data_IF_675133839509
#
_entry.id   IF_675133839509
#
_cell.length_a   1.000
_cell.length_b   1.000
_cell.length_c   1.000
_cell.angle_alpha   90.00
_cell.angle_beta   90.00
_cell.angle_gamma   90.00
#
_symmetry.space_group_name_H-M   'P 1'
#
loop_
_entity.id
_entity.type
_entity.pdbx_description
1 polymer ?
#
# COMPACT_ATOMS: atom_id res chain seq x y z
N UNK A 1 27.89 -2.52 -4.51
CA UNK A 1 28.15 -2.49 -3.26
C UNK A 1 27.02 -3.17 -2.58
N UNK A 2 27.43 -4.06 -1.61
CA UNK A 2 25.81 -4.82 -1.49
C UNK A 2 25.12 -3.72 -0.08
N UNK A 3 24.03 -3.56 -0.26
CA UNK A 3 22.85 -2.55 0.57
C UNK A 3 22.37 -3.23 1.52
N UNK A 4 23.22 -4.70 2.38
CA UNK A 4 22.63 -5.14 3.00
C UNK A 4 23.17 -4.10 4.49
N UNK A 5 22.38 -4.82 5.29
CA UNK A 5 22.73 -4.55 6.94
C UNK A 5 22.49 -5.32 7.65
N UNK A 6 23.23 -5.51 9.25
CA UNK A 6 23.45 -6.65 10.34
C UNK A 6 22.69 -5.20 10.95
N UNK A 7 21.57 -5.89 11.82
CA UNK A 7 20.98 -5.72 12.82
C UNK A 7 21.36 -6.23 14.10
N UNK A 8 21.70 -5.82 14.78
CA UNK A 8 22.09 -6.17 16.55
C UNK A 8 21.18 -5.48 17.60
N UNK A 9 20.86 -6.39 18.26
CA UNK A 9 20.78 -5.21 20.06
C UNK A 9 20.88 -5.91 21.12
N UNK A 10 21.51 -5.81 22.20
CA UNK A 10 21.84 -6.01 23.42
C UNK A 10 21.13 -6.21 24.45
N UNK A 11 19.93 -4.93 24.48
CA UNK A 11 19.06 -5.04 25.42
C UNK A 11 17.99 -5.13 25.21
N UNK A 12 16.97 -5.77 25.49
CA UNK A 12 15.05 -6.28 25.74
C UNK A 12 14.46 -5.31 26.15
N UNK A 13 15.14 -4.43 26.77
CA UNK A 13 13.59 -2.93 26.46
C UNK A 13 14.40 -1.78 25.73
N UNK A 14 13.07 -1.23 25.22
CA UNK A 14 12.41 -0.76 24.14
C UNK A 14 12.51 0.24 24.82
N UNK A 15 12.94 1.72 24.84
CA UNK A 15 12.04 2.95 24.87
C UNK A 15 12.11 4.35 23.67
N UNK A 16 11.26 4.70 22.93
CA UNK A 16 11.36 5.60 22.09
C UNK A 16 10.17 6.08 21.61
N UNK A 17 9.73 7.11 21.08
CA UNK A 17 8.95 7.92 20.39
C UNK A 17 9.45 7.93 18.85
N UNK A 18 8.41 7.17 18.19
CA UNK A 18 8.69 7.49 16.91
C UNK A 18 7.49 7.99 15.97
N UNK A 19 7.92 8.98 14.91
CA UNK A 19 7.16 9.46 14.21
C UNK A 19 7.21 8.89 13.03
N UNK A 20 5.48 8.26 12.85
CA UNK A 20 5.24 7.89 11.38
C UNK A 20 4.52 8.85 10.49
N UNK A 21 5.24 8.81 9.52
CA UNK A 21 4.74 9.65 7.91
C UNK A 21 3.44 9.09 7.80
N UNK A 22 3.01 9.75 6.90
CA UNK A 22 1.58 9.81 6.51
C UNK A 22 1.24 8.12 5.61
N UNK A 23 0.30 7.68 5.47
CA UNK A 23 -0.06 6.99 5.41
C UNK A 23 -0.02 6.79 3.10
N UNK A 24 0.98 5.82 3.19
CA UNK A 24 0.96 5.64 1.51
C UNK A 24 -0.47 5.57 0.80
N UNK A 25 -1.24 4.66 1.11
CA UNK A 25 -3.11 4.25 1.12
C UNK A 25 -3.58 5.45 0.75
N UNK A 26 -3.55 6.11 1.78
CA UNK A 26 -4.36 7.47 1.86
C UNK A 26 -3.87 8.25 1.12
N UNK A 27 -2.42 9.05 1.27
CA UNK A 27 -1.76 9.78 0.43
C UNK A 27 -2.39 9.61 -0.84
N UNK A 28 -1.67 8.61 -1.29
CA UNK A 28 -2.13 8.25 -3.10
C UNK A 28 -3.56 8.69 -3.42
N UNK A 29 -4.85 8.31 -2.83
CA UNK A 29 -6.03 8.69 -2.85
C UNK A 29 -6.34 10.01 -2.65
N UNK A 30 -5.78 10.99 -1.94
CA UNK A 30 -5.54 11.93 -1.38
C UNK A 30 -4.86 12.82 -2.34
N UNK A 31 -3.71 12.86 -3.14
CA UNK A 31 -3.42 13.25 -3.95
C UNK A 31 -4.45 13.02 -5.16
N UNK A 32 -4.50 12.02 -6.01
CA UNK A 32 -5.43 11.62 -6.97
C UNK A 32 -6.66 12.83 -6.84
N UNK A 33 -7.54 12.60 -5.56
CA UNK A 33 -8.29 13.91 -5.48
C UNK A 33 -8.26 15.35 -5.19
N UNK A 34 -6.89 15.43 -4.84
CA UNK A 34 -6.94 16.87 -4.67
C UNK A 34 -6.36 17.54 -6.78
N UNK A 35 -5.44 16.55 -7.30
CA UNK A 35 -5.66 16.55 -8.87
C UNK A 35 -6.85 17.07 -9.43
N UNK A 36 -7.80 16.02 -9.63
CA UNK A 36 -9.23 16.13 -10.04
C UNK A 36 -9.90 17.42 -9.31
N UNK A 37 -9.98 17.72 -8.28
CA UNK A 37 -10.50 18.83 -7.56
C UNK A 37 -9.81 20.55 -7.93
N UNK A 38 -9.05 20.68 -8.72
CA UNK A 38 -8.53 21.56 -9.84
C UNK A 38 -8.02 22.58 -8.60
N UNK A 39 -7.65 22.04 -7.29
CA UNK A 39 -7.34 23.06 -6.34
C UNK A 39 -8.50 23.30 -5.31
N UNK A 40 -9.13 22.74 -5.48
CA UNK A 40 -10.84 22.85 -4.44
C UNK A 40 -10.17 21.90 -3.27
N UNK A 41 -9.54 20.62 -3.40
CA UNK A 41 -8.54 20.28 -1.92
C UNK A 41 -7.50 19.80 -1.66
N UNK A 42 -7.41 20.15 -0.96
CA UNK A 42 -5.82 20.42 -0.51
C UNK A 42 -4.94 19.13 0.44
N UNK A 43 -4.69 18.94 0.63
CA UNK A 43 -3.47 17.78 0.90
C UNK A 43 -2.61 18.13 2.24
N UNK A 44 -2.67 17.70 3.46
CA UNK A 44 -1.75 17.79 4.24
C UNK A 44 -1.35 16.52 4.91
N UNK A 45 0.39 16.86 5.44
CA UNK A 45 0.52 14.93 6.28
C UNK A 45 1.17 14.05 5.07
N UNK A 46 1.52 14.51 3.70
CA UNK A 46 1.62 13.74 2.72
C UNK A 46 2.83 12.68 3.07
N UNK A 47 3.04 11.22 2.44
CA UNK A 47 3.64 10.20 3.06
C UNK A 47 4.85 10.77 2.20
N UNK A 48 6.47 10.17 2.95
CA UNK A 48 7.51 10.32 2.46
C UNK A 48 7.94 9.12 1.53
N UNK A 49 6.98 7.97 1.50
CA UNK A 49 6.76 7.07 0.71
C UNK A 49 7.53 6.98 -0.56
N UNK A 50 8.74 6.56 -0.94
CA UNK A 50 8.74 6.62 -2.88
C UNK A 50 7.71 6.74 -4.06
N UNK A 51 6.52 5.68 -3.48
CA UNK A 51 5.12 5.57 -4.50
C UNK A 51 4.41 6.72 -4.53
N UNK A 52 4.51 7.72 -2.84
CA UNK A 52 3.49 8.87 -3.04
C UNK A 52 4.05 9.81 -3.39
N UNK A 53 5.97 9.89 -3.16
CA UNK A 53 6.02 11.32 -3.82
C UNK A 53 6.51 10.69 -5.15
N UNK A 54 6.57 9.77 -5.89
CA UNK A 54 6.52 9.51 -7.50
C UNK A 54 5.28 10.04 -7.94
N UNK A 55 4.43 9.31 -7.33
CA UNK A 55 2.48 10.50 -7.74
C UNK A 55 2.71 11.93 -7.37
N UNK A 56 2.47 12.39 -6.64
CA UNK A 56 2.97 13.58 -6.39
C UNK A 56 3.70 14.44 -7.13
N UNK A 57 4.79 13.57 -7.66
CA UNK A 57 5.72 14.67 -8.42
C UNK A 57 5.05 14.82 -9.97
N UNK A 58 3.89 13.44 -10.49
CA UNK A 58 3.32 13.08 -11.68
C UNK A 58 2.20 14.34 -11.67
N UNK A 59 1.35 14.01 -10.28
CA UNK A 59 0.38 15.02 -10.86
C UNK A 59 0.44 16.42 -10.72
N UNK A 60 1.30 17.01 -9.65
CA UNK A 60 1.84 18.21 -9.32
C UNK A 60 2.68 19.04 -10.52
N UNK A 61 3.52 18.12 -11.22
CA UNK A 61 3.69 18.37 -12.46
C UNK A 61 5.74 19.03 -12.20
N UNK A 62 5.92 18.23 -11.28
CA UNK A 62 7.31 18.61 -10.21
C UNK A 62 8.75 17.89 -10.76
N UNK A 63 8.09 16.89 -11.72
CA UNK A 63 9.02 15.77 -11.79
C UNK A 63 9.15 15.75 -13.53
N UNK A 64 10.25 16.43 -13.21
CA UNK A 64 10.56 17.21 -14.54
C UNK A 64 10.84 16.90 -15.79
N UNK A 65 10.13 15.16 -16.11
CA UNK A 65 10.11 14.81 -17.59
C UNK A 65 8.75 14.14 -17.77
N UNK A 66 7.92 14.39 -16.89
CA UNK A 66 6.69 14.40 -17.30
C UNK A 66 6.06 15.64 -17.68
N UNK A 67 6.24 16.34 -19.08
CA UNK A 67 5.82 17.20 -19.18
C UNK A 67 4.12 16.82 -19.77
N UNK A 68 3.00 17.05 -18.79
CA UNK A 68 2.18 17.27 -19.23
C UNK A 68 1.23 18.09 -20.16
N UNK A 69 0.49 17.57 -21.47
CA UNK A 69 0.49 18.48 -22.18
C UNK A 69 -1.01 19.67 -21.89
N UNK A 70 0.03 20.95 -21.60
CA UNK A 70 -0.68 22.31 -20.99
C UNK A 70 -2.04 22.39 -22.08
N UNK A 71 -3.02 22.42 -21.48
CA UNK A 71 -4.11 23.00 -21.81
C UNK A 71 -4.17 24.33 -23.60
N UNK A 72 -4.34 24.07 -24.14
CA UNK A 72 -4.65 24.49 -25.53
C UNK A 72 -4.76 26.00 -25.27
N UNK A 73 -3.88 27.18 -24.37
CA UNK A 73 -3.87 28.47 -24.79
C UNK A 73 -2.70 28.89 -25.56
N UNK A 74 -2.69 29.76 -27.18
CA UNK A 74 -1.66 30.34 -27.10
C UNK A 74 -0.62 29.07 -28.13
N UNK A 75 -1.02 28.86 -28.79
CA UNK A 75 -0.03 28.02 -30.06
C UNK A 75 -0.42 29.01 -31.32
N UNK A 76 0.43 30.00 -31.42
CA UNK A 76 0.14 30.84 -33.27
C UNK A 76 1.00 29.92 -33.89
N UNK A 77 -0.31 30.04 -35.08
CA UNK A 77 -0.01 28.86 -36.35
C UNK A 77 1.33 28.54 -36.32
N UNK A 78 1.36 27.16 -36.10
CA UNK A 78 2.07 26.59 -36.71
C UNK A 78 1.03 25.21 -37.33
N UNK A 79 1.40 25.20 -38.95
CA UNK A 79 0.91 25.10 -40.11
C UNK A 79 1.45 24.04 -40.57
N UNK A 80 2.33 23.57 -40.16
CA UNK A 80 3.55 22.75 -41.16
C UNK A 80 4.64 21.49 -40.85
N UNK A 81 4.25 21.00 -39.77
CA UNK A 81 4.77 19.57 -39.15
C UNK A 81 4.11 18.65 -39.37
N UNK A 82 3.81 17.55 -39.69
CA UNK A 82 2.99 16.26 -40.02
C UNK A 82 2.99 15.55 -38.39
N UNK A 83 1.54 15.26 -38.50
CA UNK A 83 1.15 15.14 -37.38
C UNK A 83 1.91 13.68 -36.38
N UNK A 84 2.52 13.12 -37.56
CA UNK A 84 3.16 11.75 -37.38
C UNK A 84 4.54 11.36 -35.75
N UNK A 85 4.85 12.80 -35.54
CA UNK A 85 6.38 12.98 -35.58
C UNK A 85 6.67 13.55 -33.45
N UNK A 86 5.35 13.61 -33.05
CA UNK A 86 5.56 13.82 -31.71
C UNK A 86 4.61 12.48 -30.89
N UNK A 87 6.13 11.85 -30.57
CA UNK A 87 5.93 10.60 -29.67
C UNK A 87 5.12 10.90 -28.22
N UNK A 88 3.84 10.45 -27.80
CA UNK A 88 3.15 10.61 -26.59
C UNK A 88 4.00 10.62 -25.10
N UNK A 89 4.12 11.90 -24.69
CA UNK A 89 4.93 12.11 -23.05
C UNK A 89 4.96 10.62 -22.45
N UNK A 90 6.42 10.20 -21.96
CA UNK A 90 6.16 9.08 -21.33
C UNK A 90 6.41 9.22 -19.90
N UNK A 91 5.38 8.57 -19.17
CA UNK A 91 5.24 8.85 -17.79
C UNK A 91 6.03 7.46 -17.10
N UNK A 92 7.05 7.97 -16.27
CA UNK A 92 7.44 6.32 -15.43
C UNK A 92 7.11 6.70 -14.21
N UNK A 93 6.87 5.29 -13.77
CA UNK A 93 6.21 5.18 -12.50
C UNK A 93 7.05 4.11 -11.72
N UNK A 94 8.10 3.62 -12.00
CA UNK A 94 9.60 3.13 -11.44
C UNK A 94 8.34 1.28 -10.66
N UNK A 95 8.55 1.72 -9.51
CA UNK A 95 7.91 0.38 -8.97
C UNK A 95 6.60 0.58 -8.46
N UNK A 96 6.14 1.55 -8.54
CA UNK A 96 4.56 1.95 -7.67
C UNK A 96 3.20 1.61 -7.89
N UNK A 97 3.24 0.57 -7.72
CA UNK A 97 2.22 -0.06 -8.22
C UNK A 97 0.56 0.20 -8.23
N UNK A 98 0.63 0.87 -6.73
CA UNK A 98 -0.78 2.09 -7.26
C UNK A 98 -0.90 3.35 -7.73
N UNK A 99 0.54 3.71 -7.73
CA UNK A 99 0.57 5.04 -9.07
C UNK A 99 0.10 4.93 -10.09
N UNK A 100 0.71 3.23 -10.91
CA UNK A 100 0.33 2.58 -12.17
C UNK A 100 -1.14 2.27 -12.45
N UNK A 101 -2.20 1.94 -11.49
CA UNK A 101 -3.42 1.97 -11.66
C UNK A 101 -3.88 3.09 -11.31
N UNK A 102 -3.85 3.76 -10.23
CA UNK A 102 -4.68 5.43 -10.79
C UNK A 102 -4.19 6.10 -11.27
N UNK A 103 -3.16 6.08 -11.96
CA UNK A 103 -2.28 6.94 -13.09
C UNK A 103 -3.43 6.42 -14.56
N UNK A 104 -3.43 5.56 -14.43
CA UNK A 104 -4.35 4.76 -15.48
C UNK A 104 -5.59 5.47 -15.72
N UNK A 105 -6.43 5.10 -14.88
CA UNK A 105 -7.44 6.01 -14.47
C UNK A 105 -7.60 7.75 -14.74
N UNK A 106 -6.71 8.06 -13.63
CA UNK A 106 -6.60 9.57 -14.22
C UNK A 106 -6.20 10.14 -15.82
N UNK A 107 -5.25 9.51 -16.21
CA UNK A 107 -4.74 10.00 -17.48
C UNK A 107 -5.96 9.43 -18.61
N UNK A 108 -6.62 8.05 -18.07
CA UNK A 108 -8.04 8.59 -19.52
C UNK A 108 -9.25 9.30 -19.23
N UNK A 109 -8.90 10.10 -18.28
CA UNK A 109 -9.83 11.72 -17.92
C UNK A 109 -9.36 12.67 -18.68
N UNK A 110 -8.20 12.75 -18.82
CA UNK A 110 -7.22 13.99 -19.16
C UNK A 110 -7.22 14.09 -20.49
N UNK A 111 -7.07 15.35 -21.43
CA UNK A 111 -6.84 15.66 -22.77
C UNK A 111 -5.47 15.42 -22.97
N UNK A 112 -5.51 14.32 -23.93
CA UNK A 112 -4.24 14.38 -24.64
C UNK A 112 -3.43 12.62 -24.71
N UNK A 113 -2.18 12.81 -24.83
CA UNK A 113 -1.77 11.28 -25.40
C UNK A 113 -0.52 11.22 -24.04
N UNK A 114 -0.55 9.62 -23.54
CA UNK A 114 0.67 9.34 -22.50
C UNK A 114 1.08 7.83 -22.55
N UNK A 115 2.18 7.64 -23.03
CA UNK A 115 2.81 6.12 -22.94
C UNK A 115 3.22 5.90 -21.06
N UNK A 116 2.29 5.24 -20.17
CA UNK A 116 2.39 5.20 -18.55
C UNK A 116 3.40 3.44 -18.41
N UNK A 117 4.85 3.40 -18.15
CA UNK A 117 5.41 2.53 -17.98
C UNK A 117 6.01 2.66 -16.08
N UNK A 118 6.69 1.49 -16.12
CA UNK A 118 7.61 1.62 -14.83
C UNK A 118 9.04 0.80 -15.35
N UNK A 119 9.41 0.19 -13.97
CA UNK A 119 10.44 -0.81 -14.22
C UNK A 119 10.14 -2.73 -14.90
N UNK A 120 11.09 -3.10 -15.23
CA UNK A 120 10.91 -4.11 -15.65
C UNK A 120 10.10 -4.98 -15.00
N UNK A 121 9.80 -5.14 -13.77
CA UNK A 121 9.42 -5.56 -12.72
C UNK A 121 8.16 -5.51 -12.68
N UNK A 122 7.39 -4.02 -13.20
CA UNK A 122 6.08 -3.38 -13.14
C UNK A 122 5.10 -3.88 -14.31
N UNK A 123 6.23 -4.23 -15.25
CA UNK A 123 5.89 -4.70 -16.95
C UNK A 123 5.16 -6.08 -16.85
N UNK A 124 5.20 -7.07 -15.70
CA UNK A 124 4.79 -7.96 -15.46
C UNK A 124 3.83 -8.11 -14.33
N UNK A 125 3.35 -7.21 -14.18
CA UNK A 125 2.23 -7.08 -12.56
C UNK A 125 0.53 -6.90 -13.79
N UNK A 126 -0.21 -7.44 -13.55
CA UNK A 126 -1.33 -7.36 -14.10
C UNK A 126 -2.07 -5.93 -14.17
N UNK A 127 -2.57 -5.73 -15.42
CA UNK A 127 -3.72 -4.52 -15.27
C UNK A 127 -4.89 -4.96 -15.98
N UNK A 128 -4.93 -6.13 -16.66
CA UNK A 128 -6.44 -6.18 -17.30
C UNK A 128 -7.30 -5.92 -16.87
N UNK A 129 -7.57 -6.26 -15.90
CA UNK A 129 -8.75 -5.99 -15.11
C UNK A 129 -9.08 -4.95 -15.60
N UNK A 130 -8.41 -3.82 -14.92
CA UNK A 130 -8.64 -2.19 -14.80
C UNK A 130 -9.00 -1.30 -16.27
N UNK A 131 -7.76 -2.22 -17.08
CA UNK A 131 -8.19 -2.01 -18.68
C UNK A 131 -9.37 -2.06 -19.12
N UNK A 132 -9.65 -2.68 -18.99
CA UNK A 132 -11.08 -3.75 -19.69
C UNK A 132 -12.03 -2.85 -19.17
N UNK A 133 -12.05 -2.69 -17.67
CA UNK A 133 -13.12 -1.91 -16.94
C UNK A 133 -13.11 -0.48 -17.76
N UNK A 134 -12.16 -0.04 -17.89
CA UNK A 134 -12.01 1.46 -18.11
C UNK A 134 -12.46 1.88 -20.06
N UNK A 135 -11.62 0.84 -20.74
CA UNK A 135 -12.48 0.79 -22.44
C UNK A 135 -13.99 0.52 -22.11
N UNK A 136 -14.04 -0.26 -21.22
CA UNK A 136 -15.74 -0.53 -21.05
C UNK A 136 -16.48 0.62 -20.86
N UNK A 137 -16.12 1.35 -20.53
CA UNK A 137 -16.67 3.08 -19.86
C UNK A 137 -15.88 4.00 -21.07
N UNK A 138 -15.57 3.22 -22.10
CA UNK A 138 -15.06 4.43 -23.15
C UNK A 138 -13.54 5.44 -23.10
N UNK A 139 -12.69 4.43 -22.38
CA UNK A 139 -10.99 5.13 -22.61
C UNK A 139 -10.67 4.40 -23.16
N UNK A 140 -9.38 5.25 -23.96
CA UNK A 140 -9.00 4.66 -25.11
C UNK A 140 -7.72 3.94 -24.67
N UNK A 141 -7.19 2.97 -24.49
CA UNK A 141 -6.07 2.69 -23.89
C UNK A 141 -5.58 1.49 -25.10
N UNK A 142 -4.46 0.93 -25.09
CA UNK A 142 -4.05 0.25 -25.80
C UNK A 142 -2.68 -0.48 -24.87
N UNK A 143 -2.06 -1.55 -25.05
CA UNK A 143 -0.89 -1.98 -24.24
C UNK A 143 0.43 -1.66 -25.41
N UNK A 144 1.06 -1.31 -25.36
CA UNK A 144 2.55 -1.01 -25.74
C UNK A 144 3.02 -1.89 -25.78
N UNK A 145 2.95 -2.80 -25.34
CA UNK A 145 4.28 -4.48 -25.29
C UNK A 145 3.02 -5.82 -25.07
N UNK A 146 2.98 -6.01 -24.01
CA UNK A 146 2.33 -7.46 -23.79
C UNK A 146 1.08 -7.36 -23.31
N UNK A 147 -0.21 -7.38 -23.77
CA UNK A 147 -1.42 -7.79 -23.43
C UNK A 147 -1.65 -8.03 -21.51
N UNK A 148 -2.58 -6.60 -20.97
CA UNK A 148 -2.69 -7.27 -19.94
C UNK A 148 -1.62 -6.48 -18.71
N UNK A 149 -0.89 -6.21 -19.31
CA UNK A 149 0.37 -5.15 -18.63
C UNK A 149 0.84 -4.65 -19.00
N UNK A 150 1.33 -3.78 -18.24
CA UNK A 150 1.68 -2.55 -18.67
C UNK A 150 3.36 -2.50 -19.44
N UNK A 151 3.48 -1.58 -20.25
CA UNK A 151 2.94 -0.40 -20.39
C UNK A 151 1.99 -0.23 -21.30
N UNK A 152 1.83 1.04 -20.72
CA UNK A 152 0.24 1.58 -21.60
C UNK A 152 0.30 2.52 -22.28
N UNK A 153 -0.43 2.79 -23.92
CA UNK A 153 -0.59 4.06 -24.43
C UNK A 153 -1.84 4.50 -23.99
N UNK A 154 -2.06 5.49 -23.55
CA UNK A 154 -3.73 6.24 -23.42
C UNK A 154 -3.86 7.47 -23.75
N UNK A 155 -4.68 7.42 -24.63
CA UNK A 155 -5.26 8.29 -25.45
C UNK A 155 -6.37 9.34 -24.48
N UNK A 156 -6.22 10.02 -24.17
CA UNK A 156 -7.05 10.80 -23.05
C UNK A 156 -7.72 11.19 -23.25
N UNK A 157 -9.02 11.79 -22.86
CA UNK A 157 -10.49 12.41 -23.49
C UNK A 157 -11.21 11.48 -23.42
N UNK A 158 -12.01 11.40 -22.40
CA UNK A 158 -12.89 10.24 -22.15
C UNK A 158 -14.38 10.60 -22.80
N UNK A 159 -14.95 9.42 -23.59
CA UNK A 159 -15.88 9.39 -24.04
C UNK A 159 -16.92 8.66 -23.58
N UNK A 160 -18.03 8.99 -22.56
CA UNK A 160 -18.61 7.51 -21.60
C UNK A 160 -19.43 7.00 -22.55
N UNK A 161 -19.32 5.96 -22.80
CA UNK A 161 -20.23 5.04 -23.39
C UNK A 161 -21.58 4.35 -22.54
N UNK A 162 -20.73 4.26 -21.19
CA UNK A 162 -21.67 3.55 -20.51
C UNK A 162 -21.30 4.21 -19.11
N UNK A 163 -22.22 4.01 -17.96
CA UNK A 163 -22.14 4.53 -16.40
C UNK A 163 -21.95 3.40 -15.51
N UNK A 164 -22.64 1.82 -15.82
CA UNK A 164 -22.42 0.91 -15.25
C UNK A 164 -21.27 -0.20 -15.79
N UNK A 165 -20.92 -0.96 -14.88
CA UNK A 165 -19.48 -1.25 -14.70
C UNK A 165 -19.17 -2.48 -13.69
N UNK A 166 -18.87 -3.91 -14.55
CA UNK A 166 -18.83 -5.14 -13.12
C UNK A 166 -17.68 -5.29 -13.26
N UNK A 167 -17.09 -5.60 -11.92
CA UNK A 167 -15.63 -6.14 -11.20
C UNK A 167 -15.41 -7.18 -10.52
N UNK A 168 -14.56 -7.54 -10.77
CA UNK A 168 -14.23 -8.91 -9.70
C UNK A 168 -13.82 -8.34 -8.65
N UNK A 169 -14.82 -8.46 -7.34
CA UNK A 169 -14.14 -8.25 -6.25
C UNK A 169 -13.09 -8.85 -5.23
N UNK A 170 -12.53 -9.85 -6.07
CA UNK A 170 -11.73 -10.96 -5.21
C UNK A 170 -10.14 -10.47 -5.74
N UNK A 171 -10.00 -10.50 -6.55
CA UNK A 171 -8.51 -9.93 -7.03
C UNK A 171 -7.56 -8.89 -6.61
N UNK A 172 -7.96 -7.55 -7.02
CA UNK A 172 -7.49 -6.25 -6.41
C UNK A 172 -8.11 -5.31 -5.84
N UNK A 173 -8.16 -4.69 -4.76
CA UNK A 173 -9.09 -3.49 -4.20
C UNK A 173 -8.76 -2.18 -5.20
N UNK A 174 -7.41 -2.17 -5.45
CA UNK A 174 -7.17 -1.27 -6.53
C UNK A 174 -7.28 -0.90 -7.74
N UNK A 175 -8.15 -1.84 -8.26
CA UNK A 175 -8.93 -1.70 -9.39
C UNK A 175 -10.24 -0.80 -9.22
N UNK A 176 -10.79 -1.22 -8.20
CA UNK A 176 -12.38 -0.54 -7.76
C UNK A 176 -11.45 0.71 -7.27
N UNK A 177 -10.49 0.96 -6.66
CA UNK A 177 -10.15 2.14 -5.95
C UNK A 177 -9.89 3.31 -7.72
N UNK A 178 -9.36 2.43 -8.42
CA UNK A 178 -8.93 3.64 -9.23
C UNK A 178 -10.21 3.81 -9.91
N UNK A 179 -11.22 3.05 -10.39
CA UNK A 179 -12.35 3.59 -10.83
C UNK A 179 -13.09 4.38 -9.88
N UNK A 180 -13.31 4.59 -8.41
CA UNK A 180 -14.51 5.12 -7.63
C UNK A 180 -13.47 6.64 -7.70
N UNK A 181 -12.16 6.71 -8.09
CA UNK A 181 -11.51 7.88 -7.67
C UNK A 181 -11.76 8.97 -8.66
N UNK A 182 -11.92 8.56 -10.00
CA UNK A 182 -12.52 9.44 -11.17
C UNK A 182 -13.85 9.56 -10.97
N UNK A 183 -14.58 8.81 -10.62
CA UNK A 183 -15.98 8.41 -10.76
C UNK A 183 -17.29 9.69 -11.00
N UNK A 184 -16.86 10.42 -10.09
CA UNK A 184 -17.71 11.68 -9.91
C UNK A 184 -17.09 12.99 -11.01
N UNK A 185 -15.95 12.91 -11.78
CA UNK A 185 -15.15 13.32 -12.99
C UNK A 185 -15.92 12.99 -13.91
N UNK A 186 -16.79 11.64 -14.38
CA UNK A 186 -17.43 11.12 -15.22
C UNK A 186 -18.42 11.87 -15.51
N UNK A 187 -18.84 12.01 -16.87
CA UNK A 187 -19.59 12.93 -17.28
C UNK A 187 -21.21 11.85 -16.62
N UNK A 188 -21.55 11.02 -16.95
CA UNK A 188 -22.55 10.23 -16.40
C UNK A 188 -22.83 9.60 -15.17
N UNK A 189 -21.24 9.65 -14.40
CA UNK A 189 -21.00 9.24 -12.87
C UNK A 189 -20.85 7.91 -13.75
N UNK A 190 -20.74 6.48 -12.00
CA UNK A 190 -20.48 5.28 -12.19
C UNK A 190 -21.65 4.67 -11.16
N UNK A 191 -21.83 3.67 -11.40
CA UNK A 191 -22.08 2.45 -11.17
C UNK A 191 -21.57 1.23 -11.37
N UNK A 192 -21.14 0.83 -10.13
CA UNK A 192 -20.41 -0.31 -9.95
C UNK A 192 -20.51 -1.36 -9.00
N UNK A 193 -20.85 -2.22 -9.85
CA UNK A 193 -21.20 -3.78 -9.69
C UNK A 193 -19.95 -4.64 -9.01
N UNK A 194 -20.02 -5.25 -7.81
CA UNK A 194 -19.06 -6.12 -7.11
C UNK A 194 -19.60 -7.40 -8.08
N UNK A 195 -18.54 -8.28 -8.61
CA UNK A 195 -18.98 -9.25 -8.87
C UNK A 195 -17.96 -10.56 -7.64
N UNK A 196 -18.74 -11.39 -7.64
CA UNK A 196 -18.05 -12.30 -5.80
C UNK A 196 -18.39 -11.45 -4.75
N UNK A 197 -16.97 -12.08 -3.94
CA UNK A 197 -16.72 -11.40 -2.62
C UNK A 197 -15.94 -10.15 -2.70
N UNK A 198 -16.30 -9.21 -2.00
CA UNK A 198 -15.50 -8.60 -1.85
C UNK A 198 -13.96 -8.63 -0.77
N UNK A 199 -12.82 -8.91 -1.26
CA UNK A 199 -11.70 -8.65 -0.21
C UNK A 199 -11.29 -7.42 -0.29
N UNK A 200 -10.47 -7.10 0.89
CA UNK A 200 -9.92 -5.78 0.86
C UNK A 200 -10.70 -5.00 1.16
N UNK A 201 -12.20 -5.00 1.50
CA UNK A 201 -13.18 -3.84 1.64
C UNK A 201 -12.77 -2.38 2.50
N UNK A 202 -12.37 -2.53 3.68
CA UNK A 202 -11.42 -1.43 4.33
C UNK A 202 -10.71 -0.63 2.93
N UNK A 203 -10.36 -0.78 2.24
CA UNK A 203 -9.83 0.01 1.10
C UNK A 203 -10.65 0.46 0.22
N UNK A 204 -11.46 -0.36 0.28
CA UNK A 204 -12.58 0.66 -0.61
C UNK A 204 -13.50 1.74 0.49
N UNK A 205 -13.84 1.08 1.34
CA UNK A 205 -14.24 1.99 2.86
C UNK A 205 -13.48 3.40 2.77
N UNK A 206 -12.05 3.37 2.56
CA UNK A 206 -11.41 4.38 2.72
C UNK A 206 -11.73 5.36 1.48
N UNK A 207 -11.96 4.46 0.51
CA UNK A 207 -11.59 5.69 -1.11
C UNK A 207 -12.73 6.56 -0.53
N UNK A 208 -13.92 5.85 -0.38
CA UNK A 208 -15.36 6.62 -0.49
C UNK A 208 -15.54 7.64 0.74
N UNK A 209 -15.33 7.19 1.91
CA UNK A 209 -14.93 8.24 3.37
C UNK A 209 -13.70 9.21 2.83
N UNK A 210 -13.07 9.38 2.09
CA UNK A 210 -12.01 9.83 1.29
C UNK A 210 -12.71 11.23 0.31
N UNK A 211 -13.19 10.37 -0.60
CA UNK A 211 -14.16 10.93 -1.39
C UNK A 211 -15.48 12.05 -1.01
N UNK A 212 -15.87 11.30 0.37
CA UNK A 212 -16.90 12.39 0.93
C UNK A 212 -16.44 13.77 1.91
N UNK A 213 -15.11 13.69 2.41
CA UNK A 213 -14.39 14.38 2.75
C UNK A 213 -14.36 15.33 2.01
N UNK A 214 -14.25 15.14 0.64
CA UNK A 214 -13.98 16.00 -0.96
C UNK A 214 -15.11 16.37 -0.82
N UNK A 215 -16.42 16.02 -0.39
CA UNK A 215 -17.58 16.49 -1.22
C UNK A 215 -18.58 15.22 -2.02
N UNK A 216 -18.21 14.65 -2.14
CA UNK A 216 -18.53 13.65 -3.37
C UNK A 216 -19.32 12.38 -2.71
N UNK A 217 -20.65 12.48 -2.92
CA UNK A 217 -21.61 11.77 -2.04
C UNK A 217 -21.51 10.32 -2.85
N UNK A 218 -22.24 9.13 -2.66
CA UNK A 218 -21.90 8.17 -2.44
C UNK A 218 -22.94 7.15 -2.03
N UNK A 219 -23.47 5.93 -2.83
CA UNK A 219 -24.29 5.05 -2.13
C UNK A 219 -23.66 4.09 -2.33
N UNK A 220 -23.82 2.99 -1.49
CA UNK A 220 -23.17 1.59 -1.45
C UNK A 220 -24.23 0.21 -0.71
N UNK A 221 -24.81 -0.69 -1.42
CA UNK A 221 -25.75 -1.81 -0.68
C UNK A 221 -24.73 -2.98 -1.17
N UNK A 222 -23.83 -2.81 -0.64
CA UNK A 222 -22.63 -3.91 -0.83
C UNK A 222 -22.20 -4.23 -1.92
N UNK A 223 -22.94 -4.72 -3.23
CA UNK A 223 -22.63 -5.10 -4.28
C UNK A 223 -22.47 -3.94 -5.40
N UNK A 224 -23.54 -2.64 -5.24
CA UNK A 224 -23.54 -1.64 -5.45
C UNK A 224 -22.85 -0.29 -5.38
N UNK A 225 -21.81 0.01 -5.94
CA UNK A 225 -21.47 1.46 -5.55
C UNK A 225 -21.82 2.79 -6.56
N UNK A 226 -22.42 3.05 -6.14
CA UNK A 226 -23.59 4.67 -7.45
C UNK A 226 -22.51 5.84 -6.99
N UNK A 227 -21.77 6.68 -7.68
CA UNK A 227 -21.56 7.63 -7.17
C UNK A 227 -21.97 8.92 -8.40
N UNK A 228 -22.78 9.66 -8.47
CA UNK A 228 -23.15 10.70 -9.42
C UNK A 228 -21.82 11.68 -10.55
N UNK A 229 -22.07 12.14 -11.43
CA UNK A 229 -21.19 13.63 -11.82
C UNK A 229 -21.57 14.34 -10.77
N UNK A 230 -20.58 14.94 -10.07
CA UNK A 230 -20.59 16.11 -8.94
C UNK A 230 -19.30 16.64 -8.75
N UNK A 231 -18.84 18.24 -8.46
CA UNK A 231 -18.03 18.46 -8.47
C UNK A 231 -17.16 18.73 -7.11
N UNK A 232 -15.91 18.77 -6.82
CA UNK A 232 -15.45 18.71 -5.53
C UNK A 232 -15.48 19.71 -4.86
N UNK A 233 -15.91 19.83 -3.06
CA UNK A 233 -15.73 21.26 -2.14
C UNK A 233 -14.61 21.38 -2.08
N UNK A 234 -14.36 22.46 -1.93
CA UNK A 234 -13.12 23.23 -1.45
C UNK A 234 -13.07 23.20 0.26
N UNK A 235 -11.91 22.05 0.53
CA UNK A 235 -11.89 21.27 1.79
C UNK A 235 -10.16 21.16 2.03
N UNK A 236 -9.80 20.67 3.16
CA UNK A 236 -8.28 20.28 3.37
C UNK A 236 -8.92 18.73 4.09
N UNK A 237 -8.04 17.72 3.04
CA UNK A 237 -7.80 16.34 3.58
C UNK A 237 -6.33 16.17 4.45
N UNK A 238 -6.66 15.70 5.87
CA UNK A 238 -5.08 15.44 6.68
C UNK A 238 -5.19 14.10 6.29
N UNK A 239 -3.90 13.91 5.98
CA UNK A 239 -3.51 11.64 5.63
C UNK A 239 -3.02 11.28 7.03
N UNK A 240 -3.63 10.47 7.38
CA UNK A 240 -3.21 9.56 9.36
C UNK A 240 -1.71 9.13 8.93
N UNK A 241 -1.24 8.83 9.99
CA UNK A 241 0.07 8.25 9.77
C UNK A 241 -0.30 6.72 9.32
N UNK A 242 1.00 6.06 9.03
CA UNK A 242 0.76 4.61 8.50
C UNK A 242 0.31 3.68 9.59
N UNK A 243 -0.87 3.19 9.72
CA UNK A 243 -1.06 2.02 10.60
C UNK A 243 -0.37 0.91 10.33
N UNK A 244 0.22 0.30 8.96
CA UNK A 244 0.84 -0.70 8.27
C UNK A 244 1.99 -0.58 8.82
N UNK A 245 3.05 0.76 8.86
CA UNK A 245 4.11 0.93 9.27
C UNK A 245 4.23 0.93 10.91
N UNK A 246 2.84 1.00 11.57
CA UNK A 246 2.82 0.79 13.16
C UNK A 246 3.20 -0.02 13.38
N UNK A 247 2.71 -1.63 12.60
CA UNK A 247 2.42 -2.94 12.70
C UNK A 247 4.27 -3.35 13.06
N UNK A 248 4.96 -3.05 12.72
CA UNK A 248 6.62 -3.27 12.49
C UNK A 248 6.90 -2.86 14.10
N UNK A 249 6.49 -1.65 14.50
CA UNK A 249 6.84 -1.16 16.07
C UNK A 249 6.19 -1.80 17.07
N UNK A 250 4.50 -2.45 16.57
CA UNK A 250 4.46 -3.44 17.77
C UNK A 250 4.93 -4.99 17.44
N UNK A 251 5.39 -5.41 16.50
CA UNK A 251 6.13 -6.36 16.69
C UNK A 251 7.34 -6.12 17.54
N UNK A 252 8.17 -5.17 17.32
CA UNK A 252 9.35 -4.96 18.16
C UNK A 252 8.77 -4.67 19.84
N UNK A 253 7.71 -4.42 19.97
CA UNK A 253 6.74 -4.25 21.38
C UNK A 253 6.49 -5.78 22.05
N UNK A 254 6.11 -6.89 20.95
CA UNK A 254 6.10 -8.24 21.47
C UNK A 254 6.83 -8.64 21.54
N UNK A 255 8.15 -8.54 20.85
CA UNK A 255 9.07 -8.86 21.41
C UNK A 255 10.21 -8.34 22.58
N UNK A 256 9.83 -7.06 22.65
CA UNK A 256 10.88 -6.94 23.83
C UNK A 256 10.05 -7.07 25.09
N UNK A 257 10.97 -7.29 26.14
CA UNK A 257 11.23 -7.80 27.51
C UNK A 257 10.21 -6.74 28.06
N UNK A 258 10.55 -5.29 28.05
CA UNK A 258 9.94 -4.89 28.52
C UNK A 258 9.86 -3.45 27.31
N UNK A 259 8.38 -2.69 27.54
CA UNK A 259 8.40 -1.97 26.18
C UNK A 259 7.40 -0.31 26.60
N UNK A 260 8.22 0.64 26.07
CA UNK A 260 7.25 2.06 26.42
C UNK A 260 7.57 2.53 24.76
N UNK A 261 6.82 2.47 24.04
CA UNK A 261 6.94 2.95 22.76
C UNK A 261 5.70 3.83 22.61
N UNK A 262 5.87 5.04 21.87
CA UNK A 262 4.90 6.26 21.73
C UNK A 262 4.97 6.48 20.11
N UNK A 263 3.96 6.30 19.58
CA UNK A 263 3.75 6.72 18.15
C UNK A 263 2.65 7.94 17.78
N UNK A 264 2.62 9.24 17.75
CA UNK A 264 2.18 10.15 17.47
C UNK A 264 1.48 10.19 16.64
N UNK A 265 0.64 11.13 16.68
CA UNK A 265 -0.72 10.97 15.29
C UNK A 265 -1.44 9.83 15.19
N UNK A 266 -1.19 8.62 15.60
CA UNK A 266 -2.33 7.33 15.46
C UNK A 266 -3.28 7.43 16.59
N UNK A 267 -4.26 7.75 15.74
CA UNK A 267 -5.68 7.54 16.81
C UNK A 267 -6.46 5.96 16.45
N UNK A 268 -7.73 6.46 17.59
CA UNK A 268 -8.68 4.92 18.13
C UNK A 268 -9.14 5.01 16.65
N UNK A 269 -9.84 5.76 15.84
CA UNK A 269 -11.25 5.93 15.33
C UNK A 269 -9.87 6.22 13.50
N UNK A 270 -9.52 5.45 12.75
CA UNK A 270 -8.91 5.56 11.42
C UNK A 270 -9.65 4.43 10.24
N UNK A 271 -9.44 5.37 9.15
CA UNK A 271 -9.76 4.46 7.75
C UNK A 271 -9.13 3.49 7.56
N UNK A 272 -8.10 3.44 8.46
CA UNK A 272 -7.44 2.44 7.69
C UNK A 272 -7.45 0.88 8.49
N UNK A 273 -7.72 -0.35 7.82
CA UNK A 273 -8.06 -1.37 8.24
C UNK A 273 -7.44 -1.62 9.09
N UNK A 274 -5.95 -1.49 8.65
CA UNK A 274 -4.55 -1.79 9.38
C UNK A 274 -4.61 -1.85 11.11
N UNK A 275 -5.23 -0.94 11.24
CA UNK A 275 -5.51 -0.55 12.62
C UNK A 275 -5.64 -1.45 13.65
N UNK A 276 -6.74 -2.66 13.19
CA UNK A 276 -6.48 -3.53 13.58
C UNK A 276 -5.56 -4.32 14.49
N UNK A 277 -4.27 -4.06 13.90
CA UNK A 277 -3.52 -4.31 14.69
C UNK A 277 -3.08 -4.18 16.14
N UNK A 278 -4.31 -3.41 16.47
CA UNK A 278 -4.39 -2.79 17.72
C UNK A 278 -5.27 -4.46 18.64
N UNK A 279 -6.13 -4.61 18.38
CA UNK A 279 -6.57 -5.92 19.08
C UNK A 279 -5.96 -7.39 18.76
N UNK A 280 -5.04 -7.11 17.40
CA UNK A 280 -4.90 -8.32 17.42
C UNK A 280 -3.36 -8.56 18.23
N UNK A 281 -2.80 -7.13 18.55
CA UNK A 281 -1.21 -7.66 19.11
C UNK A 281 -1.82 -7.48 20.83
N UNK A 282 -3.09 -7.28 21.07
CA UNK A 282 -3.69 -7.54 22.23
C UNK A 282 -3.46 -8.92 23.18
N UNK A 283 -3.65 -10.00 21.70
CA UNK A 283 -3.24 -11.42 22.14
C UNK A 283 -1.96 -11.67 22.30
N UNK A 284 -0.89 -11.11 21.93
CA UNK A 284 0.26 -11.23 22.31
C UNK A 284 0.84 -10.09 23.55
N UNK A 285 -0.21 -9.84 24.35
CA UNK A 285 0.23 -8.97 25.50
C UNK A 285 0.46 -7.61 25.51
N UNK A 286 0.25 -6.92 24.21
CA UNK A 286 0.48 -5.51 24.04
C UNK A 286 -0.65 -4.95 24.26
N UNK A 287 -0.73 -3.56 25.09
CA UNK A 287 -1.60 -2.77 25.27
C UNK A 287 -1.52 -1.35 24.46
N UNK A 288 -2.63 -0.81 23.84
CA UNK A 288 -2.82 0.43 23.42
C UNK A 288 -3.34 1.03 24.39
N UNK A 289 -2.76 2.35 24.34
CA UNK A 289 -3.32 3.52 25.64
C UNK A 289 -3.23 4.44 24.67
N UNK A 290 -4.41 5.10 23.97
CA UNK A 290 -5.11 6.15 23.09
C UNK A 290 -4.38 7.55 24.39
N UNK A 291 -3.51 8.54 24.26
CA UNK A 291 -3.54 9.90 24.71
C UNK A 291 -2.18 10.57 24.89
N UNK A 292 -2.16 11.75 24.83
CA UNK A 292 -1.23 12.81 24.18
C UNK A 292 -1.24 12.74 22.88
N UNK A 293 -2.34 12.79 21.94
CA UNK A 293 -2.36 12.91 20.20
C UNK A 293 -1.23 11.57 19.72
N UNK A 294 -1.96 10.22 20.58
CA UNK A 294 -1.16 9.20 19.80
C UNK A 294 -1.28 8.04 20.79
N UNK A 295 -0.82 7.17 20.24
CA UNK A 295 -0.69 5.49 21.04
C UNK A 295 0.41 5.47 21.70
N UNK A 296 0.56 4.62 23.25
CA UNK A 296 1.39 4.24 23.89
C UNK A 296 1.11 2.79 23.89
N UNK A 297 2.17 2.26 23.61
CA UNK A 297 2.40 0.82 23.34
C UNK A 297 3.15 0.57 25.14
N UNK A 298 2.27 -0.79 25.43
CA UNK A 298 2.68 -1.42 26.79
C UNK A 298 2.98 -2.42 26.39
N UNK A 299 4.00 -2.94 27.06
CA UNK A 299 3.89 -5.09 27.28
C UNK A 299 3.10 -5.14 29.06
N UNK A 300 2.32 -5.76 28.73
CA UNK A 300 1.50 -6.51 29.92
C UNK A 300 1.23 -8.17 29.47
N UNK A 301 2.38 -8.71 30.32
CA UNK A 301 2.49 -10.25 30.27
C UNK A 301 1.31 -10.77 30.19
N UNK A 302 0.59 -11.79 29.19
CA UNK A 302 -0.24 -12.50 29.01
C UNK A 302 0.12 -13.83 28.44
N UNK A 303 -0.66 -15.22 28.69
CA UNK A 303 -1.21 -16.45 27.54
C UNK A 303 -1.34 -15.69 26.71
N UNK A 304 -0.74 -16.21 25.23
CA UNK A 304 -1.33 -16.24 24.11
C UNK A 304 -2.16 -16.98 23.77
N UNK A 305 -3.59 -16.52 23.62
CA UNK A 305 -4.68 -17.65 23.27
C UNK A 305 -4.91 -17.78 22.03
N UNK A 306 -5.16 -16.91 21.42
CA UNK A 306 -5.78 -16.84 20.19
C UNK A 306 -4.91 -17.13 18.91
N UNK A 307 -5.03 -18.43 18.26
CA UNK A 307 -4.41 -19.03 17.42
C UNK A 307 -4.90 -19.21 15.92
N UNK A 308 -5.74 -18.46 15.99
CA UNK A 308 -6.91 -18.38 14.21
C UNK A 308 -7.07 -16.86 14.11
N UNK A 309 -6.25 -16.08 12.54
CA UNK A 309 -6.36 -15.34 12.33
C UNK A 309 -6.95 -15.06 10.81
N UNK A 310 -7.79 -14.39 10.70
CA UNK A 310 -8.18 -14.10 9.54
C UNK A 310 -8.21 -12.60 9.21
N UNK A 311 -7.25 -12.62 8.11
CA UNK A 311 -6.39 -11.05 7.86
C UNK A 311 -7.01 -10.67 5.99
N UNK A 312 -8.16 -11.17 5.75
CA UNK A 312 -8.82 -10.70 4.37
C UNK A 312 -9.20 -9.17 4.70
N UNK A 313 -9.16 -8.63 5.85
CA UNK A 313 -9.35 -6.63 5.81
C UNK A 313 -8.07 -6.39 5.87
N UNK A 314 -7.03 -6.65 6.15
CA UNK A 314 -5.80 -6.48 6.67
C UNK A 314 -4.81 -7.06 6.21
N UNK A 315 -4.62 -7.25 4.90
CA UNK A 315 -3.60 -8.52 4.73
C UNK A 315 -2.05 -8.05 4.72
N UNK A 316 -2.09 -6.26 4.71
CA UNK A 316 -1.05 -5.99 4.46
C UNK A 316 0.35 -6.42 5.84
N UNK A 317 -0.95 -6.49 7.41
CA UNK A 317 -0.57 -6.87 8.72
C UNK A 317 0.24 -8.62 8.16
N UNK A 318 -0.14 -9.51 7.36
CA UNK A 318 0.54 -10.74 7.72
C UNK A 318 1.39 -11.07 8.02
N UNK A 319 2.71 -10.32 7.30
CA UNK A 319 4.19 -10.91 7.26
C UNK A 319 4.46 -10.56 8.54
N UNK A 320 4.11 -9.48 9.09
CA UNK A 320 4.37 -8.74 10.80
C UNK A 320 4.36 -9.91 11.54
N UNK A 321 2.44 -10.21 11.75
CA UNK A 321 2.39 -11.03 12.39
C UNK A 321 2.86 -12.16 12.98
N UNK A 322 2.34 -13.33 11.35
CA UNK A 322 2.93 -14.59 11.04
C UNK A 322 4.17 -14.86 11.39
N UNK A 323 4.98 -13.42 11.66
CA UNK A 323 7.17 -13.58 11.85
C UNK A 323 7.13 -13.03 13.39
N UNK A 324 6.06 -12.65 14.25
CA UNK A 324 5.57 -12.44 15.16
C UNK A 324 5.28 -13.82 16.28
N UNK A 325 3.94 -14.78 15.91
CA UNK A 325 3.61 -16.07 16.14
C UNK A 325 4.99 -16.76 15.65
N UNK A 326 5.86 -16.42 14.76
CA UNK A 326 6.81 -17.61 14.45
C UNK A 326 7.98 -17.41 15.79
N UNK A 327 8.31 -16.05 15.83
CA UNK A 327 9.51 -15.62 16.82
C UNK A 327 9.02 -15.62 18.35
N UNK A 328 7.72 -16.17 18.71
CA UNK A 328 7.37 -16.39 19.55
C UNK A 328 7.16 -17.99 19.98
N UNK A 329 7.41 -18.83 18.69
CA UNK A 329 7.14 -20.39 18.86
C UNK A 329 5.71 -20.63 18.84
N UNK A 330 4.57 -19.55 18.83
CA UNK A 330 3.01 -19.65 18.94
C UNK A 330 2.19 -20.43 17.67
N UNK A 331 2.45 -21.50 17.42
CA UNK A 331 1.03 -22.44 16.62
C UNK A 331 -0.07 -21.11 16.32
N UNK A 332 0.07 -21.25 15.36
CA UNK A 332 -1.16 -20.45 14.65
C UNK A 332 -1.61 -21.02 13.21
N UNK A 333 -2.96 -20.67 12.92
CA UNK A 333 -3.86 -20.65 11.52
C UNK A 333 -4.23 -19.49 10.90
N UNK A 334 -3.82 -18.83 9.49
CA UNK A 334 -4.04 -17.99 9.47
C UNK A 334 -5.15 -18.45 8.13
N UNK A 335 -6.08 -17.32 7.38
CA UNK A 335 -7.14 -16.78 6.30
C UNK A 335 -6.76 -16.08 5.49
N UNK A 336 -7.55 -15.44 4.85
CA UNK A 336 -7.41 -14.15 3.72
C UNK A 336 -6.22 -13.89 3.12
N UNK A 337 -5.15 -14.49 3.16
CA UNK A 337 -3.85 -14.38 2.55
C UNK A 337 -3.77 -14.53 1.14
N UNK A 338 -4.75 -14.74 0.43
CA UNK A 338 -5.08 -15.16 -1.10
C UNK A 338 -4.04 -14.03 -1.85
N UNK A 339 -4.15 -12.75 -1.74
CA UNK A 339 -4.13 -11.50 -2.49
C UNK A 339 -2.81 -11.83 -2.40
N UNK A 340 -2.07 -11.95 -1.44
CA UNK A 340 -0.90 -12.20 -0.75
C UNK A 340 0.60 -12.65 -2.10
N UNK A 341 0.24 -13.57 -3.02
CA UNK A 341 1.27 -14.60 -4.03
C UNK A 341 1.18 -13.27 -4.90
N UNK A 342 0.24 -12.21 -5.54
CA UNK A 342 0.33 -11.53 -6.56
C UNK A 342 0.71 -9.80 -6.07
N UNK A 343 1.67 -9.63 -5.13
CA UNK A 343 2.01 -8.41 -4.42
C UNK A 343 3.37 -7.89 -5.21
N UNK A 344 4.19 -7.45 -4.62
CA UNK A 344 5.62 -7.36 -4.58
C UNK A 344 6.39 -8.69 -5.18
N UNK A 345 6.54 -9.23 -4.34
CA UNK A 345 6.62 -11.05 -4.68
C UNK A 345 5.57 -11.64 -4.04
N UNK A 346 5.75 -12.92 -4.42
CA UNK A 346 4.94 -14.35 -3.68
C UNK A 346 5.14 -13.80 -2.48
N UNK A 347 4.23 -13.62 -1.56
CA UNK A 347 4.81 -13.21 0.11
C UNK A 347 5.04 -14.53 0.89
N UNK A 348 3.22 -15.29 0.36
CA UNK A 348 3.81 -16.81 0.81
C UNK A 348 5.01 -17.67 0.50
N UNK A 349 5.12 -17.12 -0.48
CA UNK A 349 6.53 -18.21 -0.43
C UNK A 349 7.47 -17.70 0.24
N UNK A 350 7.64 -16.41 0.33
CA UNK A 350 8.82 -15.52 0.96
C UNK A 350 9.07 -15.53 2.13
N UNK A 351 7.95 -15.76 2.92
CA UNK A 351 7.70 -16.38 4.41
C UNK A 351 8.28 -17.35 4.88
N UNK A 352 7.66 -18.37 3.77
CA UNK A 352 7.96 -19.96 3.89
C UNK A 352 9.29 -20.41 4.11
N UNK A 353 10.12 -19.59 3.13
CA UNK A 353 11.29 -19.50 2.86
C UNK A 353 12.24 -18.75 3.87
N UNK A 354 11.88 -17.84 4.27
CA UNK A 354 12.71 -17.28 5.37
C UNK A 354 12.24 -17.74 6.52
N UNK A 355 11.11 -18.24 7.11
CA UNK A 355 11.20 -18.53 8.71
C UNK A 355 11.50 -20.34 8.71
N UNK A 356 12.23 -20.79 6.99
CA UNK A 356 12.25 -22.16 7.19
C UNK A 356 13.64 -22.13 8.32
N UNK A 357 14.74 -21.07 7.86
CA UNK A 357 15.73 -20.71 8.42
C UNK A 357 15.54 -20.70 10.18
N UNK A 358 14.79 -20.79 10.52
CA UNK A 358 14.53 -21.09 12.25
C UNK A 358 13.31 -21.93 12.62
N UNK A 359 13.27 -22.88 11.58
CA UNK A 359 12.92 -24.20 12.00
C UNK A 359 11.49 -23.91 11.95
N UNK A 360 10.84 -22.80 11.78
CA UNK A 360 9.41 -22.71 11.26
C UNK A 360 8.80 -22.96 10.27
N UNK A 361 8.07 -23.50 10.12
CA UNK A 361 7.35 -24.29 8.34
C UNK A 361 5.77 -23.33 8.39
N UNK A 362 5.39 -22.81 7.74
CA UNK A 362 4.24 -22.29 7.15
C UNK A 362 3.53 -23.06 5.83
N UNK A 363 3.07 -23.69 6.51
CA UNK A 363 2.18 -24.75 5.72
C UNK A 363 0.86 -24.54 5.10
N UNK A 364 0.90 -24.47 3.66
CA UNK A 364 -0.55 -24.15 2.85
C UNK A 364 -1.42 -25.36 2.77
N UNK A 365 -2.80 -25.22 2.72
CA UNK A 365 -2.97 -26.13 2.07
C UNK A 365 -4.49 -25.79 2.20
N UNK A 366 -4.56 -25.46 0.82
CA UNK A 366 -5.86 -24.90 0.19
C UNK A 366 -5.74 -23.02 0.25
N UNK A 367 -6.94 -22.36 1.06
CA UNK A 367 -7.22 -21.23 1.77
C UNK A 367 -6.72 -21.07 3.23
N UNK A 368 -6.07 -21.79 3.86
CA UNK A 368 -5.68 -22.22 5.00
C UNK A 368 -4.45 -22.19 5.24
N UNK A 369 -3.99 -21.38 6.36
CA UNK A 369 -2.32 -22.07 5.90
C UNK A 369 -1.81 -21.92 7.52
N UNK A 370 -0.73 -22.91 8.06
CA UNK A 370 -0.92 -23.55 9.46
C UNK A 370 0.65 -23.03 9.25
N UNK A 371 0.60 -22.31 10.40
CA UNK A 371 2.22 -22.20 11.40
C UNK A 371 2.58 -23.35 12.69
N UNK A 372 3.54 -24.04 11.87
CA UNK A 372 4.12 -24.88 12.66
C UNK A 372 5.61 -24.69 13.52
N UNK A 373 5.25 -24.57 14.48
CA UNK A 373 6.67 -23.88 15.65
C UNK A 373 7.29 -25.17 16.05
N UNK A 374 6.81 -26.48 15.98
CA UNK A 374 7.59 -27.58 16.84
C UNK A 374 9.36 -27.54 16.99
N UNK A 375 9.35 -26.97 15.39
CA UNK A 375 10.94 -27.37 15.12
C UNK A 375 12.05 -26.02 15.56
N UNK A 376 10.93 -24.98 15.83
CA UNK A 376 11.46 -23.97 16.29
C UNK A 376 12.77 -23.22 17.14
N UNK A 377 13.65 -22.79 16.00
CA UNK A 377 15.54 -22.55 17.28
C UNK A 377 15.36 -21.33 16.78
N UNK A 378 16.53 -20.86 17.98
CA UNK A 378 17.07 -18.89 17.29
C UNK A 378 18.58 -19.53 17.39
N UNK A 379 19.18 -19.27 15.76
CA UNK A 379 19.85 -18.89 15.33
C UNK A 379 20.84 -18.09 16.15
N UNK A 380 22.31 -18.21 16.17
CA UNK A 380 23.11 -17.43 16.33
C UNK A 380 23.47 -16.19 15.04
N UNK A 381 23.10 -16.41 13.84
CA UNK A 381 22.89 -15.27 12.70
C UNK A 381 21.94 -15.92 11.93
N UNK A 382 21.01 -14.97 11.08
CA UNK A 382 20.06 -15.05 9.71
C UNK A 382 20.41 -14.26 8.99
N UNK A 383 20.34 -14.31 8.11
CA UNK A 383 20.17 -13.62 6.75
C UNK A 383 18.93 -13.52 6.15
N UNK A 384 18.20 -12.63 5.79
CA UNK A 384 17.04 -12.52 5.27
C UNK A 384 17.04 -11.73 3.64
N UNK A 385 16.29 -12.41 2.80
CA UNK A 385 15.99 -12.26 1.90
C UNK A 385 14.72 -11.32 1.47
N UNK A 386 14.61 -10.21 0.96
CA UNK A 386 13.66 -9.03 0.78
C UNK A 386 12.69 -9.59 -0.45
N UNK A 387 13.52 -9.86 -1.28
CA UNK A 387 12.28 -10.37 -2.77
C UNK A 387 11.83 -8.95 -3.26
N UNK A 388 12.70 -7.85 -3.03
CA UNK A 388 12.51 -6.43 -3.52
C UNK A 388 11.06 -6.22 -2.70
N UNK A 389 10.54 -6.77 -1.75
CA UNK A 389 9.62 -6.13 -1.09
C UNK A 389 9.53 -5.62 0.87
N UNK A 390 9.62 -4.48 0.90
CA UNK A 390 9.65 -3.67 2.10
C UNK A 390 9.12 -4.20 2.91
N UNK A 391 8.22 -5.02 3.34
CA UNK A 391 7.45 -5.74 3.98
C UNK A 391 8.41 -6.79 4.66
N UNK A 392 8.43 -7.51 3.94
CA UNK A 392 9.76 -8.61 4.41
C UNK A 392 10.77 -8.03 4.84
N UNK A 393 11.57 -7.14 4.43
CA UNK A 393 12.61 -6.50 5.42
C UNK A 393 12.43 -5.98 6.99
N UNK A 394 10.69 -4.73 6.92
CA UNK A 394 10.53 -4.35 7.90
C UNK A 394 9.63 -5.54 8.98
N UNK A 395 9.31 -6.91 8.28
CA UNK A 395 8.68 -7.54 9.39
C UNK A 395 9.58 -8.54 9.88
N UNK A 396 10.88 -8.68 9.50
CA UNK A 396 11.68 -9.59 9.81
C UNK A 396 12.70 -9.08 10.71
N UNK A 397 13.10 -7.43 10.68
CA UNK A 397 13.89 -6.62 11.08
C UNK A 397 13.72 -6.66 13.03
N UNK A 398 12.40 -6.87 13.88
CA UNK A 398 12.25 -6.82 14.86
C UNK A 398 13.00 -8.39 15.55
N UNK A 399 13.08 -9.05 14.60
CA UNK A 399 13.86 -10.55 15.15
C UNK A 399 15.67 -10.43 15.95
N UNK A 400 16.00 -9.09 15.19
CA UNK A 400 17.16 -8.83 16.40
C UNK A 400 16.86 -8.24 17.82
N UNK A 401 16.31 -8.50 18.14
CA UNK A 401 15.39 -8.24 19.85
C UNK A 401 16.09 -9.92 20.76
N UNK A 402 15.69 -11.24 19.31
CA UNK A 402 15.93 -12.53 20.27
C UNK A 402 17.52 -13.11 19.30
N UNK A 403 17.32 -12.76 18.14
CA UNK A 403 18.57 -13.66 17.09
C UNK A 403 19.62 -11.96 17.52
N UNK A 404 21.14 -13.11 18.11
CA UNK A 404 21.77 -11.78 18.10
C UNK A 404 21.93 -11.09 16.61
N UNK A 405 22.17 -11.55 15.44
CA UNK A 405 22.88 -11.01 13.93
C UNK A 405 21.51 -11.30 13.40
N UNK A 406 21.01 -10.50 12.75
CA UNK A 406 20.06 -10.20 11.76
C UNK A 406 20.21 -9.34 10.55
N UNK A 407 20.82 -10.28 9.28
CA UNK A 407 21.13 -9.69 7.98
C UNK A 407 19.91 -9.39 7.16
N UNK A 408 19.83 -8.12 6.68
CA UNK A 408 18.47 -7.82 5.73
C UNK A 408 19.09 -7.36 4.41
N UNK A 409 19.32 -8.29 3.72
CA UNK A 409 19.47 -7.96 2.08
C UNK A 409 18.91 -6.99 1.51
N UNK A 410 19.17 -6.10 0.48
CA UNK A 410 19.06 -5.33 -0.07
C UNK A 410 18.46 -3.69 0.96
N UNK A 411 18.82 -3.62 2.01
CA UNK A 411 17.79 -2.88 3.03
C UNK A 411 17.24 -1.80 2.71
N UNK A 412 17.54 -0.82 1.35
CA UNK A 412 16.60 0.20 1.10
C UNK A 412 15.71 0.20 0.08
N UNK A 413 15.10 -1.39 0.14
CA UNK A 413 13.66 -1.42 0.08
C UNK A 413 12.48 -1.00 0.50
N UNK A 414 12.91 -0.41 2.06
CA UNK A 414 11.80 -0.06 2.93
C UNK A 414 11.50 1.17 2.16
N UNK A 415 12.69 2.07 1.15
CA UNK A 415 12.05 3.42 0.98
C UNK A 415 10.95 3.17 0.17
N UNK A 416 10.32 2.43 -0.15
CA UNK A 416 9.23 1.98 -0.95
C UNK A 416 7.68 2.57 0.13
N UNK A 417 7.82 2.22 1.31
CA UNK A 417 6.69 2.75 2.74
C UNK A 417 7.31 3.53 3.57
N UNK A 418 8.13 3.35 3.78
CA UNK A 418 8.95 3.99 5.10
C UNK A 418 10.32 4.18 5.16
N UNK A 419 10.78 5.39 4.15
CA UNK A 419 12.00 5.61 4.03
C UNK A 419 13.16 5.92 5.51
N UNK A 420 12.53 6.11 6.73
CA UNK A 420 12.97 6.58 7.55
C UNK A 420 13.22 5.27 8.72
N UNK A 421 12.65 4.01 8.27
CA UNK A 421 12.47 3.08 9.04
C UNK A 421 13.98 2.47 9.60
N UNK A 422 14.97 2.15 9.44
CA UNK A 422 16.28 2.08 10.07
C UNK A 422 16.80 3.06 10.38
N UNK A 423 16.69 4.58 10.59
CA UNK A 423 17.06 5.60 11.57
C UNK A 423 15.99 5.58 12.75
N UNK A 424 14.60 5.08 12.18
CA UNK A 424 13.95 5.11 13.74
C UNK A 424 14.08 3.90 14.34
N UNK A 425 14.70 2.74 13.57
CA UNK A 425 14.96 1.68 14.55
C UNK A 425 16.50 2.19 15.64
N UNK A 426 17.61 2.79 14.84
CA UNK A 426 18.78 3.32 15.52
C UNK A 426 18.37 3.80 16.42
N UNK A 427 17.17 5.41 16.59
CA UNK A 427 17.07 5.75 17.59
C UNK A 427 15.75 5.27 18.36
N UNK A 428 15.01 3.30 17.99
CA UNK A 428 14.69 3.03 19.22
C UNK A 428 16.20 2.31 19.74
N UNK A 429 17.37 2.64 19.76
CA UNK A 429 18.23 1.58 19.78
C UNK A 429 18.99 0.07 19.23
N UNK A 430 18.58 0.34 18.23
CA UNK A 430 18.86 -1.08 17.59
C UNK A 430 20.74 -0.45 16.40
N UNK A 431 21.57 -1.32 16.65
CA UNK A 431 22.63 -1.42 16.06
C UNK A 431 22.36 -1.75 14.52
N UNK A 432 22.30 -1.06 13.46
CA UNK A 432 22.44 -0.73 12.12
C UNK A 432 23.86 -0.80 11.75
N UNK A 433 24.46 -1.94 10.75
CA UNK A 433 25.54 -1.78 10.33
C UNK A 433 25.80 -2.02 8.71
#
# INVERSE_FOLDING_TARGET
>A
MSNNITLSRNHKTVKATIQLTGSKSECNRALVIEALSKGKVKVTNLSDAADAVTLAGILRGTESEAKLPKSKENFGSLSSLPASTLLAPEVNIGPAGTAMRFLTAYFALQNGEVLLTGTERMKQRPIGILVDALRSLGANISYAENEGYPPLHINGGFTQLTDNITIKGDISSQYITALLLIASSLPQGLQLHIDGELTSRPYVEMTLSMLQQAGIQHQWDDKVISIAHQDFRETSIWVEPDWSAASYWYAVAALADEVELFLPGLTSYSLQGDSVITELMANFGITSQFKDGGVYLRKDPKPVIRKIFDLKSCPDLAQTLIVVCAALGHDATFTGLETLKIKETDRIAALQNELAKMGVKLIEKGLVYKLDCSERFIPEHITIQTYEDHRMAMAFAPLALIIPQVEIEDAQVVEKSYPAFWKDFEKAGFDVK
#
